data_IF_115245927049
#
_entry.id   IF_115245927049
#
_cell.length_a   1.000
_cell.length_b   1.000
_cell.length_c   1.000
_cell.angle_alpha   90.00
_cell.angle_beta   90.00
_cell.angle_gamma   90.00
#
_symmetry.space_group_name_H-M   'P 1'
#
loop_
_entity.id
_entity.type
_entity.pdbx_description
1 polymer ?
#
# COMPACT_ATOMS: atom_id res chain seq x y z
N UNK A 1 -16.88 24.27 4.27
CA UNK A 1 -15.12 23.22 4.42
C UNK A 1 -15.92 22.17 3.31
N UNK A 2 -15.16 21.78 2.57
CA UNK A 2 -15.40 21.24 1.73
C UNK A 2 -15.48 19.59 1.99
N UNK A 3 -16.04 18.50 1.41
CA UNK A 3 -16.05 17.29 1.46
C UNK A 3 -15.13 16.24 1.81
N UNK A 4 -13.82 16.49 1.15
CA UNK A 4 -12.78 15.83 1.39
C UNK A 4 -12.28 16.40 2.95
N UNK A 5 -12.41 17.63 3.06
CA UNK A 5 -12.21 17.74 4.31
C UNK A 5 -12.41 17.80 5.25
N UNK A 6 -13.36 17.86 5.59
CA UNK A 6 -14.29 17.10 6.43
C UNK A 6 -14.17 15.42 7.08
N UNK A 7 -14.08 14.65 5.53
CA UNK A 7 -13.55 13.73 5.53
C UNK A 7 -12.49 13.06 6.10
N UNK A 8 -10.88 14.00 5.87
CA UNK A 8 -9.89 14.03 5.97
C UNK A 8 -9.99 14.15 7.00
N UNK A 9 -10.38 15.20 7.94
CA UNK A 9 -10.27 15.63 9.79
C UNK A 9 -10.67 14.30 10.50
N UNK A 10 -11.75 14.08 9.70
CA UNK A 10 -12.52 12.77 10.39
C UNK A 10 -11.44 11.03 10.82
N UNK A 11 -10.62 11.63 9.62
CA UNK A 11 -9.51 10.43 9.95
C UNK A 11 -8.07 10.52 10.94
N UNK A 12 -8.76 9.40 11.90
CA UNK A 12 -7.22 9.43 13.72
C UNK A 12 -5.94 9.70 13.35
N UNK A 13 -5.09 9.63 12.34
CA UNK A 13 -3.80 10.12 11.68
C UNK A 13 -3.80 11.26 11.27
N UNK A 14 -4.71 12.06 10.57
CA UNK A 14 -4.84 13.34 10.78
C UNK A 14 -5.46 13.87 11.69
N UNK A 15 -5.95 13.55 12.78
CA UNK A 15 -6.15 14.01 14.44
C UNK A 15 -5.05 14.08 15.34
N UNK A 16 -3.91 13.02 14.87
CA UNK A 16 -3.04 13.33 15.65
C UNK A 16 -1.74 13.65 15.20
N UNK A 17 -1.57 13.30 13.88
CA UNK A 17 -0.49 14.09 12.90
C UNK A 17 -0.70 15.35 12.67
N UNK A 18 -1.86 16.34 12.71
CA UNK A 18 -1.96 17.61 12.27
C UNK A 18 -1.90 18.41 13.55
N UNK A 19 -0.54 18.96 14.20
CA UNK A 19 -0.96 20.01 14.75
C UNK A 19 -0.67 21.41 14.83
N UNK A 20 0.32 22.40 15.33
CA UNK A 20 0.80 23.30 14.79
C UNK A 20 1.42 23.56 14.35
N UNK A 21 1.99 22.96 12.73
CA UNK A 21 2.77 23.51 12.20
C UNK A 21 3.18 24.60 12.05
N UNK A 22 4.09 25.14 11.29
CA UNK A 22 4.89 26.54 11.48
C UNK A 22 5.94 26.55 10.41
N UNK A 23 5.73 25.57 9.27
CA UNK A 23 6.15 25.65 7.94
C UNK A 23 7.66 25.53 8.16
N UNK A 24 8.75 25.09 9.11
CA UNK A 24 10.22 25.22 9.47
C UNK A 24 10.91 23.68 8.70
N UNK A 25 10.49 23.15 7.66
CA UNK A 25 11.35 22.07 6.85
C UNK A 25 11.91 21.20 7.80
N UNK A 26 12.29 21.10 8.89
CA UNK A 26 12.45 19.78 9.38
C UNK A 26 12.30 18.00 9.29
N UNK A 27 10.84 18.29 8.71
CA UNK A 27 10.56 17.30 8.11
C UNK A 27 11.20 16.76 7.18
N UNK A 28 11.21 17.80 5.83
CA UNK A 28 11.60 17.75 4.27
C UNK A 28 13.73 17.20 4.69
N UNK A 29 14.29 18.18 5.84
CA UNK A 29 15.25 17.57 5.55
C UNK A 29 16.00 16.62 6.71
N UNK A 30 14.92 15.60 7.22
CA UNK A 30 15.19 14.49 7.35
C UNK A 30 14.64 13.07 7.05
N UNK A 31 13.90 13.64 5.87
CA UNK A 31 13.07 12.84 4.86
C UNK A 31 13.99 12.08 3.67
N UNK A 32 14.09 10.67 3.94
CA UNK A 32 15.01 10.01 2.90
C UNK A 32 14.07 10.01 1.52
N UNK A 33 13.16 9.94 1.59
CA UNK A 33 12.37 10.47 -0.04
C UNK A 33 12.56 11.74 -0.93
N UNK A 34 12.81 12.25 0.22
CA UNK A 34 13.19 13.90 -0.35
C UNK A 34 14.71 14.07 -1.46
N UNK A 35 15.34 12.98 -0.40
CA UNK A 35 17.07 12.50 -1.14
C UNK A 35 17.03 12.69 -2.04
N UNK A 36 16.00 11.27 -2.72
CA UNK A 36 15.62 10.43 -3.64
C UNK A 36 14.55 10.77 -5.32
N UNK A 37 13.55 11.58 -4.46
CA UNK A 37 12.14 12.17 -5.45
C UNK A 37 12.35 13.52 -5.27
N UNK A 38 11.49 14.21 -6.07
CA UNK A 38 11.48 15.92 -5.99
C UNK A 38 10.26 15.54 -5.20
N UNK A 39 10.34 15.52 -3.44
CA UNK A 39 9.46 15.31 -2.89
C UNK A 39 9.22 15.92 -1.59
N UNK A 40 8.51 16.83 -0.75
CA UNK A 40 8.40 17.82 0.07
C UNK A 40 7.53 17.20 1.09
N UNK A 41 7.69 17.24 1.79
CA UNK A 41 6.73 16.24 3.46
C UNK A 41 6.11 17.81 3.76
N UNK A 42 7.11 18.88 4.00
CA UNK A 42 6.56 20.03 4.42
C UNK A 42 5.40 20.82 3.58
N UNK A 43 5.76 20.25 2.01
CA UNK A 43 4.63 21.30 0.90
C UNK A 43 3.47 20.57 1.29
N UNK A 44 3.34 19.31 1.27
CA UNK A 44 2.30 18.41 1.69
C UNK A 44 1.19 19.24 2.62
N UNK A 45 1.80 19.30 3.98
CA UNK A 45 1.33 19.47 5.10
C UNK A 45 0.51 21.06 5.53
N UNK A 46 1.68 22.30 4.29
CA UNK A 46 1.25 23.43 4.20
C UNK A 46 -0.26 23.29 3.27
N UNK A 47 -0.65 22.39 2.06
CA UNK A 47 -1.54 22.35 1.19
C UNK A 47 -2.77 21.65 2.32
N UNK A 48 -2.02 20.77 3.06
CA UNK A 48 -3.16 20.53 3.88
C UNK A 48 -3.58 21.49 4.84
N UNK A 49 -2.95 22.36 5.62
CA UNK A 49 -3.29 23.40 6.24
C UNK A 49 -3.76 24.81 5.97
N UNK A 50 -3.84 25.07 4.53
CA UNK A 50 -4.27 25.69 4.13
C UNK A 50 -5.66 26.00 3.55
N UNK A 51 -6.51 23.93 3.81
CA UNK A 51 -7.91 24.21 3.67
C UNK A 51 -8.81 24.47 2.47
N UNK A 52 -7.31 24.74 1.37
CA UNK A 52 -8.21 24.72 -0.29
C UNK A 52 -8.51 23.20 -0.66
N UNK A 53 -9.67 23.24 -0.96
CA UNK A 53 -10.16 21.84 -1.87
C UNK A 53 -9.69 21.44 -2.74
N UNK A 54 -9.36 21.99 -4.10
CA UNK A 54 -8.96 21.71 -4.99
C UNK A 54 -7.75 21.57 -5.27
N UNK A 55 -6.55 22.07 -3.97
CA UNK A 55 -5.23 21.80 -3.69
C UNK A 55 -5.30 20.45 -3.15
N UNK A 56 -6.29 20.09 -2.28
CA UNK A 56 -6.01 18.72 -1.68
C UNK A 56 -6.80 17.47 -2.71
N UNK A 57 -7.83 18.15 -3.62
CA UNK A 57 -8.26 16.82 -4.59
C UNK A 57 -7.03 16.91 -5.43
N UNK A 58 -6.18 17.68 -6.39
CA UNK A 58 -4.80 17.45 -6.85
C UNK A 58 -4.10 16.71 -6.21
N UNK A 59 -3.69 17.10 -4.97
CA UNK A 59 -2.34 16.51 -3.99
C UNK A 59 -3.11 14.68 -3.91
N UNK A 60 -4.42 14.21 -3.83
CA UNK A 60 -4.56 13.10 -3.61
C UNK A 60 -4.71 12.50 -5.00
N UNK A 61 -4.47 12.92 -5.93
CA UNK A 61 -4.89 12.41 -7.63
C UNK A 61 -2.94 12.14 -7.62
N UNK A 62 -2.26 12.77 -7.33
CA UNK A 62 -0.75 12.94 -7.35
C UNK A 62 -0.28 11.71 -7.06
N UNK A 63 1.19 11.53 -7.40
CA UNK A 63 2.07 10.58 -7.51
C UNK A 63 2.81 10.62 -5.66
N UNK A 64 2.94 12.14 -5.42
CA UNK A 64 3.36 12.94 -4.19
C UNK A 64 3.29 12.08 -3.63
N UNK A 65 1.90 11.85 -2.62
CA UNK A 65 1.18 10.84 -1.48
C UNK A 65 2.02 10.26 -1.18
N UNK A 66 2.39 8.68 -2.30
CA UNK A 66 2.77 7.73 -2.71
C UNK A 66 4.44 7.35 -2.28
N UNK A 67 4.97 8.89 -2.56
CA UNK A 67 6.83 8.70 -2.25
C UNK A 67 7.19 8.61 -0.80
N UNK A 68 5.99 8.79 0.02
CA UNK A 68 6.48 8.27 1.74
C UNK A 68 6.36 7.25 2.52
N UNK A 69 7.80 6.92 2.39
CA UNK A 69 8.41 5.56 2.98
C UNK A 69 7.79 5.05 4.07
N UNK A 70 6.80 5.75 4.68
CA UNK A 70 6.30 5.61 6.24
C UNK A 70 7.22 5.25 7.01
N UNK A 71 8.75 5.89 7.29
CA UNK A 71 9.64 5.53 8.28
C UNK A 71 9.09 6.48 9.63
N UNK A 72 9.03 6.97 9.13
CA UNK A 72 7.98 7.79 10.68
C UNK A 72 9.25 8.78 11.51
N UNK A 73 10.51 8.90 10.54
CA UNK A 73 11.56 10.00 10.85
C UNK A 73 10.84 11.15 11.18
N UNK A 74 10.14 12.02 10.78
CA UNK A 74 9.33 13.36 10.82
C UNK A 74 8.67 13.30 11.84
N UNK A 75 8.49 12.58 12.50
CA UNK A 75 7.48 12.25 14.07
C UNK A 75 8.10 12.73 15.06
N UNK A 76 9.28 12.05 15.16
CA UNK A 76 10.55 12.37 16.35
C UNK A 76 11.29 14.02 16.27
N UNK A 77 11.47 14.29 14.95
CA UNK A 77 12.18 15.83 15.08
C UNK A 77 10.75 17.09 14.99
N UNK A 78 9.93 16.79 14.21
CA UNK A 78 9.23 18.04 14.35
C UNK A 78 9.02 18.99 16.03
N UNK A 79 9.57 19.97 15.99
CA UNK A 79 9.25 20.95 17.69
C UNK A 79 8.12 21.18 17.68
N UNK A 80 7.60 20.92 16.73
CA UNK A 80 5.32 21.19 17.04
C UNK A 80 4.65 20.21 16.62
N UNK A 81 5.48 18.74 17.06
CA UNK A 81 4.76 17.50 17.04
C UNK A 81 3.93 17.18 15.64
N UNK A 82 4.11 17.64 14.75
CA UNK A 82 3.57 17.08 13.62
C UNK A 82 3.59 16.10 12.99
N UNK A 83 3.21 15.28 12.46
CA UNK A 83 3.18 13.89 11.84
C UNK A 83 3.27 13.71 10.71
N UNK A 84 4.04 14.68 9.21
CA UNK A 84 3.78 14.56 7.94
C UNK A 84 3.20 13.04 7.44
N UNK A 85 3.97 11.66 8.18
CA UNK A 85 3.86 10.62 7.79
C UNK A 85 2.63 10.31 8.08
N UNK A 86 2.07 10.91 9.40
CA UNK A 86 0.09 10.40 9.58
C UNK A 86 -0.78 11.10 8.81
N UNK A 87 -0.13 12.28 7.98
CA UNK A 87 -1.26 13.20 7.54
C UNK A 87 -1.35 12.00 6.33
N UNK A 88 -0.15 11.96 5.95
CA UNK A 88 0.14 11.07 4.12
C UNK A 88 -0.85 9.40 4.31
N UNK A 89 -0.57 9.21 5.52
CA UNK A 89 -1.78 8.04 5.57
C UNK A 89 -3.41 8.14 5.09
N UNK A 90 -3.76 9.19 6.64
CA UNK A 90 -4.81 9.45 6.22
C UNK A 90 -5.32 10.42 4.37
N UNK A 91 -4.61 10.96 3.70
CA UNK A 91 -4.17 11.44 2.33
C UNK A 91 -4.63 10.05 1.36
N UNK A 92 -3.63 8.88 1.90
CA UNK A 92 -3.97 7.54 0.54
C UNK A 92 -5.11 6.96 0.67
N UNK A 93 -5.51 6.90 2.25
CA UNK A 93 -6.81 6.41 2.81
C UNK A 93 -7.94 7.35 1.87
N UNK A 94 -8.03 8.45 2.16
CA UNK A 94 -8.94 9.39 1.26
C UNK A 94 -8.54 9.23 -0.18
N UNK A 95 -8.22 9.08 -0.90
CA UNK A 95 -7.31 8.69 -2.11
C UNK A 95 -8.18 6.99 -2.41
N UNK A 96 -7.61 6.44 -1.79
CA UNK A 96 -8.40 4.90 -2.00
C UNK A 96 -9.57 5.04 -2.11
N UNK A 97 -10.61 5.92 -0.62
CA UNK A 97 -11.96 5.82 -0.64
C UNK A 97 -12.45 6.42 -1.66
N UNK A 98 -11.91 7.65 -2.46
CA UNK A 98 -12.53 8.19 -3.79
C UNK A 98 -12.38 7.87 -5.22
N UNK A 99 -11.15 6.70 -5.33
CA UNK A 99 -11.20 6.60 -5.71
C UNK A 99 -9.67 7.21 -6.95
N UNK A 100 -9.66 8.56 -6.57
CA UNK A 100 -8.29 9.35 -7.19
C UNK A 100 -6.75 8.51 -7.28
N UNK A 101 -6.47 7.28 -6.05
CA UNK A 101 -5.92 6.61 -6.46
C UNK A 101 -4.86 6.21 -7.49
N UNK A 102 -6.66 6.25 -8.41
CA UNK A 102 -6.41 5.77 -9.79
C UNK A 102 -5.71 6.17 -11.05
N UNK A 103 -6.13 7.83 -10.56
CA UNK A 103 -5.53 8.85 -11.12
C UNK A 103 -3.70 8.71 -11.49
N UNK A 104 -2.95 8.37 -10.05
CA UNK A 104 -1.60 8.25 -10.35
C UNK A 104 -1.37 7.49 -10.14
N UNK A 105 0.00 7.22 -11.34
CA UNK A 105 0.91 6.00 -11.28
C UNK A 105 1.43 5.31 -10.21
N UNK A 106 1.60 5.49 -8.94
CA UNK A 106 2.17 4.55 -8.25
C UNK A 106 0.73 4.41 -7.29
N UNK A 107 -0.37 5.14 -7.11
CA UNK A 107 -1.60 4.59 -6.44
C UNK A 107 -2.16 3.49 -7.26
N UNK A 108 -2.32 3.58 -8.44
CA UNK A 108 -2.37 2.68 -9.59
C UNK A 108 -1.56 1.11 -8.90
N UNK A 109 -0.78 0.66 -8.10
CA UNK A 109 -0.17 0.01 -7.74
C UNK A 109 -0.69 -0.56 -6.71
N UNK A 110 -1.76 -0.11 -5.85
CA UNK A 110 -2.75 -0.43 -4.82
C UNK A 110 -3.43 -1.83 -5.24
N UNK A 111 -3.72 -1.52 -6.65
CA UNK A 111 -4.33 -3.10 -6.95
C UNK A 111 -3.25 -4.32 -6.82
N UNK A 112 -2.19 -4.70 -7.04
CA UNK A 112 -1.32 -5.34 -7.08
C UNK A 112 -1.33 -5.98 -5.27
N UNK A 113 -0.94 -4.80 -4.53
CA UNK A 113 -0.90 -4.90 -3.21
C UNK A 113 -1.64 -6.00 -3.09
N UNK A 114 -3.20 -4.97 -3.14
CA UNK A 114 -4.22 -6.31 -2.54
C UNK A 114 -4.61 -8.21 -3.26
N UNK A 115 -4.23 -7.84 -4.13
CA UNK A 115 -4.08 -8.89 -4.95
C UNK A 115 -2.99 -10.23 -4.32
N UNK A 116 -2.25 -9.26 -4.37
CA UNK A 116 -0.82 -10.50 -3.75
C UNK A 116 -0.79 -10.69 -2.35
N UNK A 117 -0.64 -9.42 -1.21
CA UNK A 117 -0.46 -8.94 -0.24
C UNK A 117 -2.38 -9.65 0.93
N UNK A 118 -2.76 -9.11 0.16
CA UNK A 118 -4.54 -8.95 0.65
C UNK A 118 -4.92 -10.19 0.47
N UNK A 119 -4.98 -10.74 -0.63
CA UNK A 119 -5.32 -12.04 -0.85
C UNK A 119 -4.58 -13.22 -0.10
N UNK A 120 -3.33 -13.03 -0.02
CA UNK A 120 -2.26 -13.90 0.41
C UNK A 120 -2.84 -14.15 2.71
N UNK A 121 -2.84 -13.00 3.16
CA UNK A 121 -3.74 -12.95 4.42
C UNK A 121 -4.68 -13.70 4.60
N UNK A 122 -5.58 -13.67 3.30
CA UNK A 122 -7.23 -13.67 4.04
C UNK A 122 -7.30 -15.58 3.75
N UNK A 123 -6.27 -16.27 2.60
CA UNK A 123 -5.92 -17.34 2.24
C UNK A 123 -5.34 -18.09 3.17
N UNK A 124 -4.16 -17.49 3.84
CA UNK A 124 -3.22 -18.51 4.16
C UNK A 124 -2.69 -17.54 5.24
N UNK A 125 -3.26 -16.63 5.90
CA UNK A 125 -3.24 -16.18 6.97
C UNK A 125 -1.76 -15.52 7.09
N UNK A 126 -0.80 -15.64 6.14
CA UNK A 126 1.04 -14.47 5.74
C UNK A 126 0.44 -13.57 4.89
N UNK A 127 1.10 -12.58 4.83
CA UNK A 127 1.58 -11.54 3.88
C UNK A 127 2.21 -11.96 2.74
N UNK A 128 3.08 -12.55 2.99
CA UNK A 128 4.05 -13.24 2.14
C UNK A 128 4.26 -14.72 2.08
N UNK A 129 3.49 -15.39 1.52
CA UNK A 129 3.64 -17.09 1.62
C UNK A 129 4.73 -17.73 0.28
N UNK A 130 5.72 -17.31 0.63
CA UNK A 130 7.07 -17.69 -0.42
C UNK A 130 7.14 -18.95 -1.59
N UNK A 131 6.19 -20.02 -1.24
CA UNK A 131 5.77 -20.92 -2.12
C UNK A 131 5.31 -20.60 -3.53
N UNK A 132 4.45 -19.18 -3.36
CA UNK A 132 3.45 -18.54 -4.04
C UNK A 132 4.41 -17.55 -5.16
N UNK A 133 5.71 -17.46 -4.95
CA UNK A 133 6.51 -16.67 -5.53
C UNK A 133 7.63 -17.14 -6.73
N UNK A 134 6.85 -17.29 -8.08
CA UNK A 134 8.00 -17.87 -8.82
C UNK A 134 8.27 -16.82 -9.81
N UNK A 135 9.82 -17.24 -10.22
CA UNK A 135 10.76 -17.09 -11.13
C UNK A 135 9.92 -16.13 -12.41
N UNK A 136 8.86 -16.02 -13.41
CA UNK A 136 7.97 -15.70 -14.21
C UNK A 136 7.57 -14.34 -13.45
N UNK A 137 7.03 -14.15 -12.43
CA UNK A 137 6.85 -12.42 -11.58
C UNK A 137 8.09 -12.15 -11.06
N UNK A 138 9.17 -12.90 -10.75
CA UNK A 138 10.28 -12.31 -9.81
C UNK A 138 11.52 -12.81 -10.22
N UNK A 139 12.34 -12.34 -11.66
CA UNK A 139 13.25 -13.22 -12.39
C UNK A 139 14.71 -13.60 -11.45
N UNK A 140 14.76 -12.02 -10.70
CA UNK A 140 15.77 -11.91 -9.93
C UNK A 140 16.26 -12.99 -8.94
N UNK A 141 15.45 -14.12 -8.32
CA UNK A 141 15.19 -15.46 -7.80
C UNK A 141 16.32 -16.26 -8.31
N UNK A 142 15.84 -16.78 -9.70
CA UNK A 142 16.75 -17.44 -10.41
C UNK A 142 16.95 -19.07 -10.37
N UNK A 143 17.27 -19.78 -10.76
CA UNK A 143 17.24 -21.15 -11.12
C UNK A 143 17.33 -21.48 -9.96
N UNK A 144 17.76 -20.89 -9.39
CA UNK A 144 17.83 -22.20 -7.30
C UNK A 144 16.67 -21.73 -6.81
N UNK A 145 15.98 -21.09 -6.96
CA UNK A 145 14.33 -20.58 -6.27
C UNK A 145 13.54 -21.46 -6.79
N UNK A 146 13.56 -21.96 -8.56
CA UNK A 146 12.81 -23.33 -9.22
C UNK A 146 12.85 -24.41 -8.50
N UNK A 147 14.29 -24.63 -7.84
CA UNK A 147 14.71 -25.90 -7.63
C UNK A 147 14.11 -25.82 -6.22
N UNK A 148 14.11 -24.52 -5.53
CA UNK A 148 13.64 -25.21 -3.90
C UNK A 148 12.39 -25.16 -4.07
N UNK A 149 11.35 -24.30 -5.23
CA UNK A 149 9.96 -24.75 -5.38
C UNK A 149 10.06 -26.14 -5.20
N UNK A 150 10.31 -26.82 -6.53
CA UNK A 150 10.30 -27.91 -7.05
C UNK A 150 10.57 -29.09 -5.47
N UNK A 151 11.34 -28.79 -4.66
CA UNK A 151 11.58 -29.59 -3.07
C UNK A 151 11.07 -28.30 -1.82
N UNK A 152 10.07 -27.83 -2.08
CA UNK A 152 10.22 -27.61 -0.98
C UNK A 152 9.68 -27.57 0.16
N UNK A 153 9.08 -28.63 -0.25
CA UNK A 153 8.85 -29.28 1.64
C UNK A 153 9.88 -30.40 2.35
N UNK A 154 10.69 -30.98 1.60
CA UNK A 154 12.45 -31.44 2.05
C UNK A 154 13.06 -30.36 2.51
N UNK A 155 12.95 -29.30 1.50
CA UNK A 155 13.51 -27.59 2.12
C UNK A 155 12.84 -27.54 3.44
N UNK A 156 12.13 -26.92 3.69
CA UNK A 156 11.34 -26.47 4.67
C UNK A 156 11.75 -27.22 5.84
N UNK A 157 11.79 -28.89 5.72
CA UNK A 157 11.63 -29.42 6.73
C UNK A 157 13.58 -30.31 6.95
N UNK A 158 14.11 -29.86 6.11
CA UNK A 158 15.60 -29.28 6.89
C UNK A 158 15.78 -28.32 7.24
N UNK A 159 15.04 -27.16 7.03
CA UNK A 159 15.57 -25.73 7.80
C UNK A 159 14.23 -25.94 9.00
N UNK A 160 13.62 -26.82 9.80
CA UNK A 160 13.20 -26.92 11.02
C UNK A 160 11.65 -26.18 10.69
N UNK A 161 11.34 -25.83 9.77
CA UNK A 161 9.90 -24.98 9.87
C UNK A 161 8.67 -25.76 9.92
N UNK A 162 7.60 -25.91 10.54
CA UNK A 162 6.53 -26.27 10.25
C UNK A 162 5.62 -26.70 9.56
N UNK A 163 6.10 -26.56 8.28
CA UNK A 163 5.51 -26.61 6.80
C UNK A 163 4.42 -27.12 7.07
N UNK A 164 2.94 -26.07 6.56
CA UNK A 164 1.67 -27.05 6.70
C UNK A 164 0.84 -27.95 7.42
N UNK A 165 2.11 -27.71 8.87
CA UNK A 165 1.42 -28.80 10.20
C UNK A 165 0.70 -27.61 11.10
N UNK A 166 0.09 -28.75 11.66
CA UNK A 166 -0.55 -27.82 13.18
C UNK A 166 0.33 -27.78 13.72
N UNK A 167 0.42 -26.85 15.32
CA UNK A 167 1.18 -26.58 15.99
C UNK A 167 2.53 -25.19 15.56
N UNK A 168 3.06 -24.74 16.65
CA UNK A 168 4.07 -23.56 16.37
C UNK A 168 5.03 -23.55 15.43
N UNK A 169 5.74 -22.86 15.15
CA UNK A 169 6.85 -23.49 13.36
C UNK A 169 6.70 -22.38 12.44
N UNK A 170 7.71 -21.99 11.68
CA UNK A 170 7.97 -21.06 10.39
C UNK A 170 6.98 -21.84 9.43
N UNK A 171 6.09 -21.31 8.52
CA UNK A 171 5.10 -21.94 7.62
C UNK A 171 4.06 -22.59 8.11
N UNK A 172 3.55 -22.70 9.25
CA UNK A 172 2.79 -23.78 9.94
C UNK A 172 1.50 -23.60 8.94
N UNK A 173 0.36 -24.29 9.62
CA UNK A 173 -0.81 -24.30 8.76
C UNK A 173 -1.50 -23.41 10.24
N UNK A 174 -2.20 -22.40 9.27
CA UNK A 174 -3.34 -21.22 9.88
C UNK A 174 -4.46 -22.18 10.70
N UNK A 175 -4.98 -22.86 11.81
CA UNK A 175 -6.05 -23.17 11.99
C UNK A 175 -7.23 -22.24 11.16
N UNK A 176 -7.98 -23.21 10.57
CA UNK A 176 -9.46 -22.57 10.00
C UNK A 176 -10.35 -21.47 10.59
N UNK A 177 -10.09 -21.70 11.88
CA UNK A 177 -11.44 -20.81 12.88
C UNK A 177 -10.34 -19.69 13.12
N UNK A 178 -9.09 -19.32 12.92
CA UNK A 178 -8.35 -18.34 12.86
C UNK A 178 -8.60 -17.57 11.75
N UNK A 179 -8.48 -18.17 10.55
CA UNK A 179 -8.85 -17.67 9.20
C UNK A 179 -10.25 -17.33 9.24
N UNK A 180 -11.13 -17.77 9.78
CA UNK A 180 -12.65 -16.87 10.10
C UNK A 180 -12.72 -16.13 10.78
N UNK A 181 -11.46 -15.97 12.03
CA UNK A 181 -11.73 -14.63 12.58
C UNK A 181 -10.78 -13.63 11.87
N UNK A 182 -9.82 -13.75 11.24
CA UNK A 182 -9.10 -12.87 10.16
C UNK A 182 -10.20 -11.95 9.16
N UNK A 183 -11.35 -13.11 8.50
CA UNK A 183 -12.05 -12.60 7.51
C UNK A 183 -13.10 -12.00 8.61
N UNK A 184 -13.75 -12.17 9.62
CA UNK A 184 -14.95 -11.07 10.56
C UNK A 184 -13.86 -9.79 10.72
N UNK A 185 -12.42 -9.76 10.75
CA UNK A 185 -11.52 -8.61 11.45
C UNK A 185 -12.10 -7.82 10.58
N UNK A 186 -11.73 -8.48 8.85
CA UNK A 186 -11.57 -7.36 7.89
C UNK A 186 -13.12 -7.05 7.81
N UNK A 187 -14.05 -8.05 7.60
CA UNK A 187 -15.34 -7.40 7.41
C UNK A 187 -16.02 -5.97 8.36
N UNK A 188 -15.68 -6.51 10.06
CA UNK A 188 -15.78 -5.20 10.61
C UNK A 188 -15.62 -3.82 10.53
N UNK A 189 -13.99 -3.63 10.56
CA UNK A 189 -13.15 -2.97 10.09
C UNK A 189 -13.25 -2.99 8.80
N UNK A 190 -14.22 -2.71 7.80
CA UNK A 190 -14.56 -2.44 6.81
C UNK A 190 -13.25 -2.74 5.26
N UNK A 191 -12.53 -3.47 5.92
CA UNK A 191 -11.22 -3.88 4.98
C UNK A 191 -11.39 -4.60 3.98
N UNK A 192 -12.50 -5.32 4.09
CA UNK A 192 -13.53 -6.13 2.82
C UNK A 192 -14.20 -4.90 1.81
N UNK A 193 -14.25 -4.06 2.33
CA UNK A 193 -15.22 -2.90 1.28
C UNK A 193 -14.07 -1.83 1.06
N UNK A 194 -12.74 -1.78 1.37
CA UNK A 194 -11.69 -1.22 0.94
C UNK A 194 -11.25 -1.79 -0.21
N UNK A 195 -10.88 -3.02 -0.18
CA UNK A 195 -10.76 -4.56 -1.46
C UNK A 195 -11.42 -4.04 -1.99
N UNK A 196 -12.62 -4.26 -2.07
CA UNK A 196 -13.82 -4.18 -2.72
C UNK A 196 -13.69 -2.61 -3.94
N UNK A 197 -13.63 -1.49 -2.81
CA UNK A 197 -13.20 -0.40 -3.57
C UNK A 197 -12.07 -0.23 -4.66
N UNK A 198 -10.60 -0.76 -4.21
CA UNK A 198 -9.82 -1.10 -4.83
C UNK A 198 -9.75 -1.50 -6.32
N UNK A 199 -10.90 -2.35 -6.53
CA UNK A 199 -10.66 -3.62 -7.40
C UNK A 199 -11.75 -2.52 -8.34
N UNK A 200 -12.57 -1.83 -8.00
CA UNK A 200 -13.62 -1.42 -8.73
C UNK A 200 -13.34 0.01 -9.29
N UNK A 201 -12.16 0.39 -8.55
CA UNK A 201 -12.37 2.05 -9.14
C UNK A 201 -10.76 1.68 -10.11
N UNK A 202 -9.70 0.83 -9.88
CA UNK A 202 -9.00 -0.13 -10.62
C UNK A 202 -9.34 -0.61 -12.31
N UNK A 203 -10.73 -1.34 -12.43
CA UNK A 203 -11.77 -1.72 -13.33
C UNK A 203 -11.78 -0.19 -14.07
N UNK A 204 -12.96 0.50 -13.52
CA UNK A 204 -12.82 1.82 -14.20
C UNK A 204 -11.92 2.32 -14.76
N UNK A 205 -10.93 3.04 -14.47
CA UNK A 205 -9.35 3.27 -14.99
C UNK A 205 -9.42 2.34 -15.76
N UNK A 206 -8.92 1.12 -15.87
CA UNK A 206 -8.68 0.39 -16.82
C UNK A 206 -9.38 0.26 -18.60
N UNK A 207 -11.03 0.60 -17.81
CA UNK A 207 -11.78 0.62 -19.20
C UNK A 207 -11.50 2.16 -19.88
N UNK A 208 -11.22 3.36 -18.57
CA UNK A 208 -11.10 4.54 -19.38
C UNK A 208 -9.80 4.85 -20.25
N UNK A 209 -9.08 3.90 -19.70
CA UNK A 209 -7.45 3.59 -20.90
C UNK A 209 -7.84 2.68 -21.83
N UNK A 210 -8.82 2.35 -22.18
CA UNK A 210 -9.12 1.15 -23.13
C UNK A 210 -8.23 -0.50 -23.35
N UNK A 211 -7.99 -0.72 -21.62
CA UNK A 211 -7.06 -1.65 -21.31
C UNK A 211 -8.22 -3.34 -21.12
N UNK A 212 -7.77 -4.17 -21.66
CA UNK A 212 -8.31 -5.44 -20.78
C UNK A 212 -8.42 -5.31 -19.45
N UNK A 213 -9.57 -5.77 -18.86
CA UNK A 213 -9.84 -6.16 -17.76
C UNK A 213 -9.72 -7.74 -17.21
N UNK A 214 -9.04 -8.11 -16.36
CA UNK A 214 -9.49 -9.80 -15.47
C UNK A 214 -9.00 -9.58 -14.18
N UNK A 215 -9.52 -10.36 -13.33
CA UNK A 215 -9.27 -10.71 -11.77
C UNK A 215 -7.78 -11.32 -11.25
N UNK A 216 -6.77 -11.43 -12.60
CA UNK A 216 -5.55 -12.50 -12.54
C UNK A 216 -4.47 -10.72 -11.92
N UNK A 217 -3.19 -11.70 -11.42
CA UNK A 217 -2.40 -10.47 -11.40
C UNK A 217 -1.40 -10.62 -13.01
N UNK A 218 -1.79 -11.35 -14.24
CA UNK A 218 -1.58 -10.99 -15.64
C UNK A 218 -2.39 -10.25 -16.60
N UNK A 219 -2.90 -9.29 -15.95
CA UNK A 219 -3.62 -8.36 -17.11
C UNK A 219 -3.19 -7.28 -17.33
N UNK A 220 -3.76 -6.28 -18.51
CA UNK A 220 -2.99 -5.38 -19.22
C UNK A 220 -2.59 -3.96 -18.38
N UNK A 221 -3.91 -3.78 -17.48
CA UNK A 221 -3.58 -2.69 -16.55
C UNK A 221 -2.64 -2.38 -15.49
N UNK A 222 -2.17 -3.66 -14.63
CA UNK A 222 -1.27 -4.05 -13.80
C UNK A 222 0.17 -4.14 -14.86
N UNK A 223 0.05 -4.70 -15.70
CA UNK A 223 1.22 -4.66 -16.80
C UNK A 223 2.13 -3.44 -16.52
N UNK A 224 0.88 -2.63 -17.52
CA UNK A 224 0.90 -0.88 -17.68
C UNK A 224 1.45 -0.18 -16.24
N UNK A 225 1.43 -0.99 -14.94
CA UNK A 225 1.53 -0.18 -14.01
C UNK A 225 3.13 -0.63 -12.94
N UNK A 226 3.24 -1.46 -13.30
CA UNK A 226 4.19 -2.01 -13.07
C UNK A 226 5.53 -2.36 -14.03
N UNK A 227 5.46 -1.88 -15.45
CA UNK A 227 6.31 -2.26 -16.26
C UNK A 227 6.47 -1.28 -17.04
N UNK A 228 5.58 -0.22 -16.95
CA UNK A 228 5.51 1.40 -17.66
C UNK A 228 6.69 1.85 -16.82
N UNK A 229 7.14 1.83 -15.83
CA UNK A 229 8.30 2.61 -15.20
C UNK A 229 9.33 2.21 -15.74
N UNK A 230 9.40 1.22 -16.54
CA UNK A 230 10.99 0.59 -16.98
C UNK A 230 11.48 1.23 -18.76
N UNK A 231 10.35 1.68 -19.17
CA UNK A 231 10.44 2.35 -20.64
C UNK A 231 11.02 3.86 -20.63
N UNK A 232 10.72 4.74 -18.89
CA UNK A 232 11.36 6.02 -19.18
C UNK A 232 12.34 6.67 -17.77
N UNK A 233 13.29 5.64 -17.88
CA UNK A 233 14.33 5.41 -17.12
C UNK A 233 15.66 5.63 -17.92
#
# INVERSE_FOLDING_TARGET
MGYLFDRLKNDLHYREGMQACINCGTCTAICPAAEYYDYDPRAIVETVQRGDEAELESLIKSDTIWYCGECMSCRTRCPRNNTPGLIIMALRALSQDTGYFAESEKGRQQIYLKRTIGHNILKTGYCVYAKDIGTDTHPEQGPVWDWRQQHWKEVMERLGANYQKPGPGAMRRIPDDAINELHKIFEITGGLKQFEKIEEYSEKKARSLGLQWDETLDNEYLQQTYNGTRQNS
#
